data_IF_362949147467
#
_entry.id   IF_362949147467
#
_cell.length_a   1.000
_cell.length_b   1.000
_cell.length_c   1.000
_cell.angle_alpha   90.00
_cell.angle_beta   90.00
_cell.angle_gamma   90.00
#
_symmetry.space_group_name_H-M   'P 1'
#
loop_
_entity.id
_entity.type
_entity.pdbx_description
1 polymer ?
#
# COMPACT_ATOMS: atom_id res chain seq x y z
N UNK A 1 -15.54 20.08 19.82
CA UNK A 1 -17.42 19.60 19.77
C UNK A 1 -17.66 19.61 18.08
N UNK A 2 -17.24 20.39 17.35
CA UNK A 2 -17.97 20.28 15.81
C UNK A 2 -17.43 19.18 15.15
N UNK A 3 -15.83 18.64 15.07
CA UNK A 3 -15.25 17.59 14.98
C UNK A 3 -16.53 15.90 15.47
N UNK A 4 -16.42 16.18 16.99
CA UNK A 4 -17.28 14.92 16.97
C UNK A 4 -18.53 14.52 16.57
N UNK A 5 -19.55 15.58 16.37
CA UNK A 5 -20.52 16.29 15.49
C UNK A 5 -20.29 15.38 14.26
N UNK A 6 -19.66 16.09 13.50
CA UNK A 6 -18.85 15.94 11.69
C UNK A 6 -18.82 14.41 12.12
N UNK A 7 -17.44 13.72 12.87
CA UNK A 7 -17.26 12.56 12.91
C UNK A 7 -19.09 11.53 12.74
N UNK A 8 -19.70 11.70 13.55
CA UNK A 8 -21.19 10.71 13.37
C UNK A 8 -22.41 11.43 12.47
N UNK A 9 -22.29 12.95 12.09
CA UNK A 9 -23.31 13.37 10.75
C UNK A 9 -22.92 13.24 9.18
N UNK A 10 -21.45 13.05 8.98
CA UNK A 10 -21.03 12.97 7.79
C UNK A 10 -21.27 11.72 7.39
N UNK A 11 -21.16 11.28 6.29
CA UNK A 11 -20.65 9.77 5.59
C UNK A 11 -18.91 9.96 5.67
N UNK A 12 -18.79 8.89 6.40
CA UNK A 12 -16.93 8.80 5.78
C UNK A 12 -16.73 7.33 5.95
N UNK A 13 -15.36 7.63 5.09
CA UNK A 13 -14.52 6.34 4.64
C UNK A 13 -14.22 5.26 5.73
N UNK A 14 -13.65 3.96 5.77
CA UNK A 14 -13.39 2.95 6.59
C UNK A 14 -13.10 3.48 8.19
N UNK A 15 -11.55 4.07 7.74
CA UNK A 15 -10.75 4.79 8.81
C UNK A 15 -11.74 5.50 9.78
N UNK A 16 -12.77 6.49 9.56
CA UNK A 16 -13.75 7.31 10.06
C UNK A 16 -14.52 6.27 10.79
N UNK A 17 -15.19 5.22 10.41
CA UNK A 17 -16.00 4.13 10.68
C UNK A 17 -15.34 3.61 12.23
N UNK A 18 -14.11 3.02 11.79
CA UNK A 18 -13.85 2.67 13.26
C UNK A 18 -13.40 4.05 14.11
N UNK A 19 -13.28 4.89 14.34
CA UNK A 19 -12.89 6.18 15.12
C UNK A 19 -13.98 6.29 15.49
N UNK A 20 -15.16 6.27 14.86
CA UNK A 20 -16.72 6.44 15.30
C UNK A 20 -16.83 5.09 16.33
N UNK A 21 -16.48 3.90 15.76
CA UNK A 21 -16.69 2.71 16.98
C UNK A 21 -15.72 2.91 18.14
N UNK A 22 -14.67 3.06 17.97
CA UNK A 22 -13.75 3.59 19.19
C UNK A 22 -14.20 4.80 20.16
N UNK A 23 -14.74 5.97 19.65
CA UNK A 23 -15.03 6.72 20.42
C UNK A 23 -16.29 6.40 20.43
N UNK A 24 -17.31 5.50 20.65
CA UNK A 24 -18.21 5.00 21.51
C UNK A 24 -17.59 4.15 22.23
N UNK A 25 -17.20 3.49 22.42
CA UNK A 25 -16.15 2.43 23.39
C UNK A 25 -16.03 3.10 24.43
N UNK A 26 -15.06 4.05 23.87
CA UNK A 26 -14.44 4.99 24.64
C UNK A 26 -15.44 6.03 25.68
N UNK A 27 -16.76 6.27 25.10
CA UNK A 27 -17.61 6.88 25.88
C UNK A 27 -18.20 6.27 26.94
N UNK A 28 -18.18 5.22 26.43
CA UNK A 28 -19.09 4.25 27.07
C UNK A 28 -18.17 3.63 28.62
N UNK A 29 -17.00 3.41 28.01
CA UNK A 29 -15.88 2.84 29.27
C UNK A 29 -15.50 3.76 30.19
N UNK A 30 -15.66 5.33 29.88
CA UNK A 30 -15.78 6.49 30.73
C UNK A 30 -17.10 6.60 31.84
N UNK A 31 -17.68 6.14 31.34
CA UNK A 31 -19.33 6.22 31.84
C UNK A 31 -19.41 4.58 32.65
N UNK A 32 -19.44 3.63 32.60
CA UNK A 32 -18.99 2.72 33.03
C UNK A 32 -18.12 2.31 34.21
N UNK A 33 -17.05 3.12 34.11
CA UNK A 33 -15.72 3.46 35.24
C UNK A 33 -15.93 4.11 36.31
N UNK A 34 -16.67 5.40 35.69
CA UNK A 34 -17.27 6.47 37.01
C UNK A 34 -18.54 6.19 37.83
N UNK A 35 -19.41 5.53 37.15
CA UNK A 35 -20.57 5.04 37.26
C UNK A 35 -20.43 3.75 38.58
N UNK A 36 -19.57 3.09 38.54
CA UNK A 36 -18.74 1.80 39.02
C UNK A 36 -17.97 2.40 40.71
N UNK A 37 -17.33 3.53 40.47
CA UNK A 37 -16.65 3.59 41.74
C UNK A 37 -17.03 5.29 42.43
N UNK A 38 -18.39 5.88 41.60
CA UNK A 38 -18.88 7.03 42.45
C UNK A 38 -20.17 6.64 42.67
N UNK A 39 -21.07 7.64 43.71
CA UNK A 39 -22.17 7.20 43.99
C UNK A 39 -22.93 8.06 43.21
N UNK A 40 -23.83 7.65 42.59
CA UNK A 40 -24.94 8.01 41.01
C UNK A 40 -25.83 9.32 41.90
N UNK A 41 -25.44 10.23 41.88
CA UNK A 41 -26.29 11.62 41.97
C UNK A 41 -26.69 12.56 40.80
N UNK A 42 -27.97 13.12 40.58
CA UNK A 42 -28.37 13.87 39.25
C UNK A 42 -27.75 14.68 39.09
N UNK A 43 -26.94 15.30 39.73
CA UNK A 43 -25.63 16.43 39.39
C UNK A 43 -24.50 15.66 38.73
N UNK A 44 -23.73 14.90 39.35
CA UNK A 44 -22.88 13.83 39.48
C UNK A 44 -22.88 13.10 37.44
N UNK A 45 -23.98 12.49 37.60
CA UNK A 45 -24.53 12.08 35.97
C UNK A 45 -24.46 13.38 34.69
N UNK A 46 -25.02 14.41 35.55
CA UNK A 46 -24.05 15.91 34.27
C UNK A 46 -23.25 15.75 33.74
N UNK A 47 -22.32 16.13 34.97
CA UNK A 47 -21.40 15.87 35.16
C UNK A 47 -20.04 15.05 34.31
N UNK A 48 -20.94 13.90 34.75
CA UNK A 48 -20.18 12.54 34.00
C UNK A 48 -20.00 12.61 32.34
N UNK A 49 -21.42 12.77 32.11
CA UNK A 49 -21.64 13.06 31.01
C UNK A 49 -20.90 14.36 29.66
N UNK A 50 -20.94 15.26 30.06
CA UNK A 50 -19.99 16.66 29.88
C UNK A 50 -18.87 16.05 30.07
N UNK A 51 -18.17 15.67 30.98
CA UNK A 51 -16.74 15.15 31.31
C UNK A 51 -16.86 13.76 29.94
N UNK A 52 -17.57 13.05 29.79
CA UNK A 52 -17.26 12.04 29.07
C UNK A 52 -17.49 12.39 27.54
N UNK A 53 -18.19 13.48 27.16
CA UNK A 53 -18.83 14.48 25.81
C UNK A 53 -17.34 14.76 25.53
N UNK A 54 -16.68 15.63 26.91
CA UNK A 54 -15.19 16.37 26.29
C UNK A 54 -14.08 15.56 25.96
N UNK A 55 -13.57 14.58 26.71
CA UNK A 55 -12.91 13.22 26.57
C UNK A 55 -13.10 12.73 25.36
N UNK A 56 -14.02 12.31 24.62
CA UNK A 56 -14.59 11.98 23.14
C UNK A 56 -14.23 12.65 22.03
N UNK A 57 -14.55 13.84 22.54
CA UNK A 57 -14.23 15.02 21.80
C UNK A 57 -12.86 15.53 21.22
N UNK A 58 -11.73 15.57 22.67
CA UNK A 58 -10.78 15.56 22.67
C UNK A 58 -10.01 14.20 21.73
N UNK A 59 -10.29 13.42 22.14
CA UNK A 59 -9.66 11.89 20.99
C UNK A 59 -10.22 11.76 19.90
N UNK A 60 -11.38 12.23 19.14
CA UNK A 60 -11.40 12.59 17.95
C UNK A 60 -10.20 13.49 17.40
N UNK A 61 -10.42 14.85 18.20
CA UNK A 61 -9.54 15.87 17.47
C UNK A 61 -8.17 15.49 17.25
N UNK A 62 -7.19 14.68 18.71
CA UNK A 62 -5.91 14.21 18.25
C UNK A 62 -5.90 13.22 17.29
N UNK A 63 -6.91 12.35 16.79
CA UNK A 63 -7.12 11.61 15.68
C UNK A 63 -7.06 11.88 14.55
N UNK A 64 -7.49 13.20 14.09
CA UNK A 64 -8.03 13.67 12.82
C UNK A 64 -6.46 14.33 12.46
N UNK A 65 -6.43 14.71 13.54
CA UNK A 65 -4.58 15.61 13.72
C UNK A 65 -3.46 14.78 12.96
N UNK A 66 -3.77 13.33 13.88
CA UNK A 66 -2.21 12.82 13.37
C UNK A 66 -2.63 12.26 12.07
N UNK A 67 -4.31 11.71 11.21
CA UNK A 67 -4.32 11.57 10.17
C UNK A 67 -3.75 12.54 9.32
N UNK A 68 -4.13 13.81 9.28
CA UNK A 68 -3.78 14.56 8.58
C UNK A 68 -2.14 15.16 8.81
N UNK A 69 -1.30 15.14 9.56
CA UNK A 69 0.15 14.98 9.61
C UNK A 69 0.46 13.82 8.70
N UNK A 70 -0.17 12.68 9.28
CA UNK A 70 0.69 11.66 8.31
C UNK A 70 -0.02 11.65 6.86
N UNK A 71 -1.30 12.03 6.44
CA UNK A 71 -1.70 12.33 5.06
C UNK A 71 -0.38 13.63 4.04
N UNK A 72 -0.32 14.33 4.76
CA UNK A 72 0.63 15.77 4.37
C UNK A 72 2.33 15.16 4.45
N UNK A 73 3.24 14.43 5.20
CA UNK A 73 4.21 13.09 5.04
C UNK A 73 4.27 12.56 4.32
N UNK A 74 3.09 11.81 3.71
CA UNK A 74 2.71 10.99 2.66
C UNK A 74 3.01 11.65 1.27
N UNK A 75 2.28 12.71 1.29
CA UNK A 75 2.68 13.60 0.24
C UNK A 75 3.67 14.24 0.19
N UNK A 76 4.53 14.85 0.87
CA UNK A 76 6.13 15.59 0.83
C UNK A 76 6.79 13.94 0.22
N UNK A 77 6.70 13.02 0.60
CA UNK A 77 7.40 11.97 0.71
C UNK A 77 7.55 11.81 -1.28
N UNK A 78 5.69 11.34 -1.45
CA UNK A 78 5.63 11.09 -3.09
C UNK A 78 5.88 12.50 -3.68
N UNK A 79 5.98 13.53 -3.32
CA UNK A 79 6.68 14.42 -4.10
C UNK A 79 8.17 14.85 -4.33
N UNK A 80 9.08 13.95 -3.40
CA UNK A 80 10.22 13.62 -3.28
C UNK A 80 10.50 12.40 -4.57
N UNK A 81 9.92 11.54 -4.19
CA UNK A 81 10.35 10.77 -5.12
C UNK A 81 9.92 10.97 -6.74
N UNK A 82 8.64 12.00 -7.13
CA UNK A 82 8.80 12.74 -8.19
C UNK A 82 9.36 13.55 -9.06
N UNK A 83 9.96 14.57 -7.87
CA UNK A 83 11.46 15.10 -8.19
C UNK A 83 11.89 14.28 -8.60
N UNK A 84 13.11 13.19 -7.84
CA UNK A 84 13.56 12.67 -8.39
C UNK A 84 13.89 12.31 -10.09
N UNK A 85 12.17 11.60 -10.22
CA UNK A 85 12.43 10.99 -11.88
C UNK A 85 12.45 12.33 -12.77
N UNK A 86 12.22 13.57 -12.28
CA UNK A 86 12.39 14.95 -12.80
C UNK A 86 13.74 15.08 -13.19
N UNK A 87 14.55 15.17 -12.35
CA UNK A 87 16.02 15.10 -12.54
C UNK A 87 16.66 14.18 -13.01
N UNK A 88 16.49 13.08 -13.12
CA UNK A 88 16.71 12.33 -13.60
C UNK A 88 16.32 12.12 -14.93
N UNK A 89 15.44 12.25 -15.43
CA UNK A 89 15.21 12.88 -16.82
C UNK A 89 15.69 13.91 -17.29
N UNK A 90 15.71 15.11 -16.73
CA UNK A 90 16.36 16.45 -17.02
C UNK A 90 17.93 15.86 -17.44
N UNK A 91 18.34 15.10 -16.48
CA UNK A 91 19.95 14.72 -16.30
C UNK A 91 20.24 13.92 -18.10
N UNK A 92 19.37 12.67 -18.22
CA UNK A 92 19.41 12.43 -19.06
C UNK A 92 19.05 12.95 -20.63
N UNK A 93 18.43 13.83 -20.61
CA UNK A 93 18.11 14.58 -21.80
C UNK A 93 18.93 15.68 -21.87
N UNK A 94 19.45 16.00 -20.85
CA UNK A 94 21.23 16.92 -21.23
C UNK A 94 21.57 16.24 -22.02
N UNK A 95 22.46 14.93 -21.18
CA UNK A 95 23.04 14.00 -21.96
C UNK A 95 22.81 13.49 -23.51
N UNK A 96 21.81 12.93 -23.88
CA UNK A 96 21.63 12.99 -25.13
C UNK A 96 21.92 13.83 -26.25
N UNK A 97 21.88 14.90 -26.09
CA UNK A 97 22.26 16.39 -27.05
C UNK A 97 23.11 16.47 -27.90
N UNK A 98 22.66 15.20 -29.35
CA UNK A 98 22.91 15.81 -30.49
C UNK A 98 21.73 15.98 -31.28
N UNK A 99 20.74 15.54 -30.55
CA UNK A 99 19.30 16.16 -31.98
C UNK A 99 18.50 16.55 -30.16
N UNK A 100 17.45 17.53 -30.35
CA UNK A 100 17.08 18.09 -29.62
C UNK A 100 15.60 17.94 -29.54
N UNK A 101 15.41 17.21 -28.75
CA UNK A 101 13.58 16.93 -28.58
C UNK A 101 12.89 18.08 -28.47
N UNK A 102 11.85 18.47 -28.79
CA UNK A 102 10.79 19.05 -29.11
C UNK A 102 10.10 20.05 -28.29
N UNK A 103 9.70 20.87 -27.39
CA UNK A 103 9.13 21.17 -26.44
C UNK A 103 7.99 19.85 -26.49
N UNK A 104 7.05 19.49 -27.02
CA UNK A 104 5.82 18.64 -27.18
C UNK A 104 6.41 17.35 -25.91
N UNK A 105 6.90 16.95 -27.39
CA UNK A 105 8.52 15.22 -26.80
C UNK A 105 8.42 15.27 -25.57
N UNK A 106 9.10 16.74 -24.61
CA UNK A 106 9.82 16.73 -23.48
C UNK A 106 8.34 16.70 -22.43
N UNK A 107 7.29 17.46 -22.98
CA UNK A 107 6.25 17.42 -22.10
C UNK A 107 5.67 15.80 -22.01
N UNK A 108 5.52 15.03 -22.53
CA UNK A 108 4.81 13.90 -23.17
C UNK A 108 6.09 13.14 -22.55
N UNK A 109 7.04 13.08 -22.18
CA UNK A 109 8.44 12.08 -21.51
C UNK A 109 8.03 12.54 -20.30
N UNK A 110 8.10 13.58 -19.36
CA UNK A 110 7.64 13.88 -18.10
C UNK A 110 6.07 13.24 -18.27
N UNK A 111 4.57 13.89 -18.68
CA UNK A 111 3.77 12.89 -18.54
C UNK A 111 3.64 11.39 -18.41
N UNK A 112 4.30 10.72 -18.99
CA UNK A 112 4.49 9.24 -18.61
C UNK A 112 5.17 9.13 -17.50
N UNK A 113 5.80 9.53 -17.02
CA UNK A 113 6.55 9.48 -15.62
C UNK A 113 5.95 9.83 -14.68
N UNK A 114 4.99 10.48 -14.92
CA UNK A 114 4.24 10.99 -13.94
C UNK A 114 3.75 10.07 -12.72
N UNK A 115 3.83 10.36 -11.27
CA UNK A 115 3.74 8.78 -10.46
C UNK A 115 1.79 9.25 -9.51
N UNK A 116 1.12 9.17 -11.22
CA UNK A 116 -0.34 9.21 -10.61
C UNK A 116 -1.08 8.53 -10.11
N UNK A 117 -0.28 7.45 -10.05
CA UNK A 117 -1.22 6.22 -9.40
C UNK A 117 -0.57 6.01 -7.70
N UNK A 118 0.84 6.26 -7.53
CA UNK A 118 1.16 5.50 -6.15
C UNK A 118 1.05 5.93 -5.09
N UNK A 119 -0.25 7.76 -5.32
CA UNK A 119 -0.86 7.80 -3.88
C UNK A 119 -2.17 6.59 -3.18
N UNK A 120 -2.08 5.76 -3.99
CA UNK A 120 -3.35 4.72 -3.65
C UNK A 120 -2.62 3.84 -2.40
N UNK A 121 -1.54 3.53 -2.52
CA UNK A 121 -0.42 2.95 -1.23
C UNK A 121 0.28 3.74 -0.57
N UNK A 122 -0.11 4.05 0.55
CA UNK A 122 1.27 4.92 1.61
C UNK A 122 2.50 4.13 1.73
N UNK A 123 2.08 2.59 2.37
CA UNK A 123 3.52 1.97 2.38
C UNK A 123 4.06 1.98 1.49
N UNK A 124 3.75 1.90 0.57
CA UNK A 124 4.75 1.34 -1.43
C UNK A 124 5.35 3.05 -1.05
N UNK A 125 4.75 4.35 -0.98
CA UNK A 125 5.35 5.63 -0.83
C UNK A 125 6.42 5.74 0.01
N UNK A 126 6.08 5.01 1.24
CA UNK A 126 7.30 5.50 2.31
C UNK A 126 7.84 4.46 2.29
N UNK A 127 7.95 3.29 1.95
CA UNK A 127 8.96 2.05 1.23
C UNK A 127 9.64 2.95 0.31
N UNK A 128 9.43 3.09 -0.73
CA UNK A 128 10.42 3.74 -2.37
C UNK A 128 11.49 5.04 -1.01
N UNK A 129 10.44 5.84 -0.66
CA UNK A 129 11.34 7.29 -0.27
C UNK A 129 12.29 6.72 0.95
N UNK A 130 12.03 5.69 1.90
CA UNK A 130 12.86 5.13 2.41
C UNK A 130 14.33 4.36 1.49
N UNK A 131 14.39 3.96 0.45
CA UNK A 131 15.47 3.66 -0.18
C UNK A 131 15.97 4.62 -1.24
N UNK A 132 14.91 5.90 -1.51
CA UNK A 132 15.88 6.98 -2.39
C UNK A 132 16.89 7.08 -2.26
N UNK A 133 17.80 7.19 -0.95
CA UNK A 133 18.97 7.61 -0.45
C UNK A 133 20.03 6.55 -1.45
N UNK A 134 19.79 5.88 -1.60
CA UNK A 134 20.27 4.94 -2.39
C UNK A 134 20.39 4.68 -3.88
N UNK A 135 19.36 5.75 -4.30
CA UNK A 135 19.09 5.83 -5.56
C UNK A 135 20.76 6.54 -6.65
N UNK A 136 21.39 7.15 -5.69
CA UNK A 136 22.34 7.53 -6.27
C UNK A 136 23.55 6.79 -7.10
N UNK A 137 23.81 5.53 -6.46
CA UNK A 137 24.55 3.86 -6.85
C UNK A 137 23.78 3.53 -8.41
N UNK A 138 22.79 4.05 -8.96
CA UNK A 138 22.19 3.56 -9.96
C UNK A 138 20.18 4.15 -9.91
N UNK A 139 20.93 5.45 -10.86
CA UNK A 139 20.01 6.18 -10.94
C UNK A 139 18.47 5.75 -11.86
N UNK A 140 18.90 5.25 -12.86
CA UNK A 140 18.60 4.53 -14.09
C UNK A 140 17.30 3.25 -13.33
N UNK A 141 17.86 2.47 -12.67
CA UNK A 141 17.43 1.31 -12.60
C UNK A 141 16.34 1.77 -11.31
N UNK A 142 17.02 2.94 -10.47
CA UNK A 142 15.79 3.19 -9.33
C UNK A 142 14.58 3.77 -10.16
N UNK A 143 14.69 4.41 -11.04
CA UNK A 143 13.57 4.95 -12.30
C UNK A 143 12.29 3.93 -12.88
N UNK A 144 13.01 2.92 -13.50
CA UNK A 144 12.40 1.58 -13.60
C UNK A 144 11.43 1.01 -12.40
N UNK A 145 12.15 0.92 -11.06
CA UNK A 145 11.47 0.54 -10.38
C UNK A 145 10.02 1.33 -9.83
N UNK A 146 10.30 2.59 -9.61
CA UNK A 146 8.98 4.00 -9.85
C UNK A 146 8.19 3.69 -10.82
N UNK A 147 8.55 3.44 -11.90
CA UNK A 147 7.51 3.41 -13.03
C UNK A 147 6.70 2.02 -13.18
N UNK A 148 7.35 1.32 -12.76
CA UNK A 148 7.24 -0.19 -13.32
C UNK A 148 6.17 -0.19 -11.97
N UNK A 149 6.28 0.12 -10.64
CA UNK A 149 5.74 0.36 -9.09
C UNK A 149 4.16 1.06 -9.41
N UNK A 150 4.48 2.26 -10.12
CA UNK A 150 3.06 3.31 -10.35
C UNK A 150 2.52 2.21 -11.67
N UNK A 151 2.82 1.63 -12.60
CA UNK A 151 2.24 1.18 -13.61
C UNK A 151 1.36 -0.14 -13.11
N UNK A 152 1.95 -0.61 -11.91
CA UNK A 152 0.89 -1.57 -11.51
C UNK A 152 -0.15 -0.95 -10.29
N UNK A 153 0.08 0.16 -9.73
CA UNK A 153 -1.09 0.39 -9.26
C UNK A 153 -1.98 1.23 -9.82
N UNK A 154 -1.35 1.49 -11.45
CA UNK A 154 -2.42 2.28 -12.36
C UNK A 154 -3.50 1.33 -12.28
N UNK A 155 -2.97 -0.20 -13.22
CA UNK A 155 -3.54 -1.06 -13.49
C UNK A 155 -4.49 -1.75 -11.93
N UNK A 156 -4.64 -1.38 -10.60
CA UNK A 156 -5.34 -1.53 -9.83
C UNK A 156 -6.54 -0.11 -9.81
N UNK A 157 -5.95 0.83 -9.76
CA UNK A 157 -6.68 1.86 -9.88
C UNK A 157 -8.01 2.13 -10.51
N UNK A 158 -7.61 1.71 -12.24
CA UNK A 158 -8.18 1.82 -13.01
C UNK A 158 -9.25 0.03 -12.77
N UNK A 159 -9.15 -0.70 -12.70
CA UNK A 159 -10.44 -2.10 -12.31
C UNK A 159 -10.82 -1.48 -11.14
N UNK A 160 -10.68 -0.70 -9.94
CA UNK A 160 -11.33 -0.23 -8.98
C UNK A 160 -12.48 0.85 -9.17
N UNK A 161 -11.91 1.74 -9.80
CA UNK A 161 -12.59 3.09 -10.66
C UNK A 161 -13.42 2.56 -11.27
N UNK A 162 -13.42 1.60 -11.95
CA UNK A 162 -14.20 0.99 -13.18
C UNK A 162 -15.09 0.26 -12.24
N UNK A 163 -15.25 -0.38 -11.46
CA UNK A 163 -15.77 -1.28 -10.40
C UNK A 163 -16.89 -0.21 -9.69
N UNK A 164 -16.37 0.62 -9.17
CA UNK A 164 -16.87 1.81 -8.07
C UNK A 164 -17.82 2.24 -9.20
N UNK A 165 -17.95 2.26 -10.27
CA UNK A 165 -18.87 3.65 -11.15
C UNK A 165 -19.62 2.13 -11.89
N UNK A 166 -19.80 0.95 -12.06
CA UNK A 166 -20.46 -0.06 -12.76
C UNK A 166 -20.80 -0.79 -11.92
N UNK A 167 -20.27 -1.46 -11.11
CA UNK A 167 -20.55 -2.06 -10.21
C UNK A 167 -20.72 -3.39 -11.00
N UNK A 168 -19.47 -3.61 -12.08
CA UNK A 168 -19.09 -4.81 -12.81
C UNK A 168 -17.47 -4.87 -13.10
N UNK A 169 -16.84 -5.51 -12.97
CA UNK A 169 -15.16 -5.62 -13.51
C UNK A 169 -15.06 -5.62 -15.19
N UNK A 170 -14.04 -4.52 -15.16
CA UNK A 170 -13.86 -4.43 -16.76
C UNK A 170 -13.68 -5.93 -17.55
N UNK A 171 -13.75 -5.92 -18.79
CA UNK A 171 -13.77 -7.23 -19.89
C UNK A 171 -12.31 -7.77 -19.84
N UNK A 172 -11.41 -6.60 -19.89
CA UNK A 172 -10.09 -7.42 -19.89
C UNK A 172 -9.88 -7.08 -18.45
N UNK A 173 -9.92 -7.81 -17.47
CA UNK A 173 -9.86 -7.98 -16.38
C UNK A 173 -8.75 -9.04 -15.83
N UNK A 174 -8.41 -10.01 -16.96
CA UNK A 174 -7.39 -11.15 -17.03
C UNK A 174 -6.35 -10.71 -17.62
N UNK A 175 -6.12 -9.98 -18.79
CA UNK A 175 -4.57 -9.22 -19.42
C UNK A 175 -4.64 -7.98 -18.56
N UNK A 176 -5.62 -7.50 -18.20
CA UNK A 176 -4.86 -6.56 -16.53
C UNK A 176 -4.08 -7.25 -15.93
N UNK A 177 -4.65 -8.37 -15.39
CA UNK A 177 -3.79 -9.56 -14.27
C UNK A 177 -2.51 -10.13 -14.92
N UNK A 178 -2.68 -10.17 -15.87
CA UNK A 178 -1.37 -11.08 -16.48
C UNK A 178 -0.56 -9.74 -16.80
N UNK A 179 -1.11 -8.54 -17.01
CA UNK A 179 0.01 -7.27 -17.28
C UNK A 179 0.70 -7.07 -16.58
N UNK A 180 -0.10 -7.02 -14.59
CA UNK A 180 0.68 -6.96 -13.37
C UNK A 180 0.92 -7.75 -13.12
N UNK A 181 1.04 -8.96 -12.90
CA UNK A 181 2.24 -10.51 -12.98
C UNK A 181 3.38 -10.18 -13.83
N UNK A 182 3.72 -9.68 -15.18
CA UNK A 182 4.07 -9.38 -15.52
C UNK A 182 5.22 -8.44 -15.52
N UNK A 183 4.90 -7.47 -14.69
CA UNK A 183 5.16 -5.72 -14.61
C UNK A 183 5.85 -6.28 -12.96
N UNK A 184 5.04 -7.19 -11.99
CA UNK A 184 5.53 -7.97 -10.81
C UNK A 184 7.10 -8.11 -10.78
N UNK A 185 7.32 -9.13 -11.92
CA UNK A 185 8.14 -10.07 -12.14
C UNK A 185 9.33 -8.75 -12.51
N UNK A 186 9.35 -8.39 -13.18
CA UNK A 186 10.13 -7.13 -13.94
C UNK A 186 10.59 -6.24 -13.13
N UNK A 187 9.62 -5.76 -11.86
CA UNK A 187 9.98 -4.71 -10.99
C UNK A 187 11.05 -5.46 -9.93
N UNK A 188 10.85 -6.72 -9.50
CA UNK A 188 11.64 -7.53 -8.66
C UNK A 188 13.08 -7.89 -8.95
N UNK A 189 13.08 -8.29 -10.61
CA UNK A 189 14.05 -8.32 -11.38
C UNK A 189 15.02 -6.83 -11.37
N UNK A 190 14.18 -6.17 -11.53
CA UNK A 190 15.01 -4.86 -11.45
C UNK A 190 15.07 -4.31 -9.58
N UNK A 191 14.49 -4.74 -8.90
CA UNK A 191 15.35 -4.29 -7.42
C UNK A 191 16.66 -5.11 -7.47
N UNK A 192 16.42 -6.76 -7.69
CA UNK A 192 17.72 -6.99 -7.72
C UNK A 192 18.93 -6.84 -8.36
N UNK A 193 18.74 -5.87 -9.18
CA UNK A 193 19.40 -5.54 -10.28
C UNK A 193 20.17 -4.12 -9.78
N UNK A 194 19.28 -3.10 -9.42
CA UNK A 194 19.69 -2.10 -7.86
C UNK A 194 20.63 -2.76 -7.15
N UNK A 195 19.94 -3.26 -6.19
CA UNK A 195 20.84 -3.93 -5.30
C UNK A 195 22.41 -4.33 -5.79
N UNK A 196 22.02 -5.20 -6.47
CA UNK A 196 23.72 -5.54 -6.91
C UNK A 196 24.85 -4.22 -7.63
N UNK A 197 23.95 -2.77 -7.45
CA UNK A 197 25.08 -2.00 -7.66
C UNK A 197 25.63 -1.04 -6.39
N UNK A 198 25.26 -1.80 -5.29
CA UNK A 198 25.20 -1.02 -3.74
C UNK A 198 26.57 -1.55 -3.21
N UNK A 199 27.38 -0.71 -3.21
CA UNK A 199 28.16 -1.81 -2.23
C UNK A 199 28.41 -2.59 -0.80
N UNK A 200 28.77 -3.66 -1.09
CA UNK A 200 28.10 -4.45 0.30
C UNK A 200 28.96 -4.61 1.37
N UNK A 201 28.73 -4.04 2.35
CA UNK A 201 29.35 -4.58 4.02
C UNK A 201 28.36 -5.51 4.54
N UNK A 202 28.36 -5.99 5.37
CA UNK A 202 27.60 -6.85 6.38
C UNK A 202 26.78 -6.37 6.68
N UNK A 203 26.60 -5.47 7.39
CA UNK A 203 25.35 -4.72 8.05
C UNK A 203 24.44 -4.11 6.55
N UNK A 204 25.03 -3.67 5.53
CA UNK A 204 24.08 -3.48 4.31
C UNK A 204 23.76 -4.63 3.41
N UNK A 205 24.22 -5.79 3.84
CA UNK A 205 23.63 -7.05 3.21
C UNK A 205 22.20 -7.26 4.10
N UNK A 206 21.94 -7.57 5.15
CA UNK A 206 21.02 -7.39 5.34
C UNK A 206 19.92 -6.77 5.58
N UNK A 207 20.14 -5.41 4.96
CA UNK A 207 19.48 -4.35 4.87
C UNK A 207 19.17 -4.29 3.09
N UNK A 208 19.75 -5.06 2.31
CA UNK A 208 19.71 -4.96 1.11
C UNK A 208 18.62 -6.16 0.92
N UNK A 209 18.95 -7.23 1.92
CA UNK A 209 17.95 -8.53 1.97
C UNK A 209 16.22 -7.90 2.33
N UNK A 210 16.18 -7.09 3.36
CA UNK A 210 15.06 -6.77 3.66
C UNK A 210 14.54 -5.75 2.93
N UNK A 211 14.88 -5.38 1.70
CA UNK A 211 14.65 -4.07 0.75
C UNK A 211 13.51 -5.03 -0.24
N UNK A 212 14.36 -6.27 -0.63
CA UNK A 212 14.10 -7.02 -1.46
C UNK A 212 12.15 -7.99 -0.73
N UNK A 213 12.24 -8.35 0.40
CA UNK A 213 11.36 -8.87 1.34
C UNK A 213 10.28 -7.69 1.59
N UNK A 214 10.89 -6.88 1.69
CA UNK A 214 9.22 -5.89 2.33
C UNK A 214 8.92 -5.46 0.79
N UNK A 215 9.76 -4.78 -0.07
CA UNK A 215 8.92 -4.90 -1.42
C UNK A 215 8.42 -5.59 -1.92
N UNK A 216 8.48 -7.33 -2.26
CA UNK A 216 7.83 -8.48 -2.93
C UNK A 216 6.62 -8.64 -1.55
N UNK A 217 6.64 -8.28 -0.19
CA UNK A 217 5.37 -8.45 0.25
C UNK A 217 4.00 -7.30 0.20
N UNK A 218 4.83 -5.95 -0.17
CA UNK A 218 3.95 -5.05 -0.29
C UNK A 218 3.25 -5.04 -1.77
N UNK A 219 3.98 -5.16 -2.85
CA UNK A 219 3.69 -5.38 -4.38
C UNK A 219 2.83 -6.87 -4.72
N UNK A 220 2.99 -7.57 -3.56
CA UNK A 220 2.46 -8.78 -3.24
C UNK A 220 1.33 -8.61 -2.75
N UNK A 221 0.94 -7.79 -1.61
CA UNK A 221 -0.36 -7.61 -1.76
C UNK A 221 -1.28 -6.64 -2.47
N UNK A 222 -0.29 -5.81 -3.30
CA UNK A 222 -1.12 -5.50 -4.67
C UNK A 222 -1.62 -6.06 -5.27
N UNK A 223 -0.79 -7.10 -5.63
CA UNK A 223 -1.14 -8.09 -7.05
C UNK A 223 -2.44 -8.96 -6.29
N UNK A 224 -2.03 -9.62 -5.27
CA UNK A 224 -3.63 -10.36 -4.40
C UNK A 224 -4.87 -9.42 -5.01
N UNK A 225 -4.89 -8.35 -4.50
CA UNK A 225 -5.95 -7.74 -4.63
C UNK A 225 -6.35 -7.61 -6.32
N UNK A 226 -5.44 -7.32 -6.90
CA UNK A 226 -5.56 -7.25 -8.29
C UNK A 226 -6.43 -9.03 -8.59
N UNK A 227 -5.41 -9.93 -8.22
CA UNK A 227 -6.21 -10.99 -8.50
C UNK A 227 -7.66 -11.65 -7.84
N UNK A 228 -7.96 -10.77 -6.37
CA UNK A 228 -8.96 -10.99 -6.26
C UNK A 228 -10.56 -10.34 -7.29
N UNK A 229 -9.76 -9.71 -7.60
CA UNK A 229 -11.02 -8.66 -8.78
C UNK A 229 -10.67 -9.37 -10.06
N UNK A 230 -9.97 -10.38 -10.68
CA UNK A 230 -10.04 -10.95 -11.42
C UNK A 230 -10.64 -12.31 -11.29
N UNK A 231 -10.78 -12.99 -10.01
CA UNK A 231 -11.71 -13.83 -9.54
C UNK A 231 -13.16 -13.72 -9.33
N UNK A 232 -13.35 -12.15 -8.93
CA UNK A 232 -14.57 -11.97 -8.66
C UNK A 232 -15.64 -11.93 -10.12
N UNK A 233 -14.55 -10.78 -10.96
CA UNK A 233 -14.73 -11.02 -12.86
C UNK A 233 -15.02 -12.36 -12.93
N UNK A 234 -14.62 -13.50 -12.54
CA UNK A 234 -14.77 -14.79 -13.15
C UNK A 234 -15.99 -15.48 -12.65
N UNK A 235 -16.58 -15.10 -10.99
CA UNK A 235 -17.51 -15.61 -10.26
C UNK A 235 -19.19 -14.44 -10.81
N UNK A 236 -18.63 -13.24 -11.13
CA UNK A 236 -19.79 -12.31 -11.54
C UNK A 236 -20.39 -12.78 -13.21
N UNK A 237 -19.84 -13.20 -13.99
CA UNK A 237 -19.73 -13.33 -15.63
C UNK A 237 -20.23 -14.62 -16.18
N UNK A 238 -19.40 -15.13 -15.58
CA UNK A 238 -19.49 -16.91 -16.00
C UNK A 238 -18.27 -16.71 -16.29
N UNK A 239 -18.06 -18.76 -16.66
CA UNK A 239 -16.62 -18.92 -17.47
C UNK A 239 -17.62 -18.67 -18.76
N UNK A 240 -16.60 -17.61 -19.78
CA UNK A 240 -16.80 -17.53 -21.67
C UNK A 240 -16.15 -17.41 -21.89
N UNK A 241 -16.23 -17.43 -23.50
CA UNK A 241 -15.34 -17.18 -24.50
C UNK A 241 -14.12 -16.52 -24.61
N UNK A 242 -14.37 -15.71 -24.18
CA UNK A 242 -13.22 -13.94 -23.59
C UNK A 242 -12.25 -14.55 -22.42
N UNK A 243 -13.00 -15.64 -21.29
CA UNK A 243 -12.03 -16.12 -20.18
C UNK A 243 -11.18 -16.53 -20.07
N UNK A 244 -9.93 -15.72 -19.90
CA UNK A 244 -8.56 -15.95 -19.73
C UNK A 244 -8.30 -16.52 -18.58
N UNK A 245 -7.42 -18.32 -18.38
CA UNK A 245 -7.05 -18.60 -16.83
C UNK A 245 -5.40 -17.68 -16.78
N UNK A 246 -5.11 -17.27 -15.84
CA UNK A 246 -3.75 -16.54 -15.64
C UNK A 246 -3.31 -17.64 -14.15
N UNK A 247 -2.24 -18.39 -14.29
CA UNK A 247 -1.49 -18.48 -13.34
C UNK A 247 -1.13 -17.74 -12.70
N UNK A 248 -1.24 -17.82 -11.07
CA UNK A 248 -0.85 -17.76 -10.25
C UNK A 248 -0.40 -17.79 -8.74
N UNK A 249 0.86 -17.28 -8.02
CA UNK A 249 1.15 -18.36 -6.89
C UNK A 249 0.43 -17.29 -5.76
N UNK A 250 -0.14 -17.28 -5.49
CA UNK A 250 -0.30 -16.52 -4.15
C UNK A 250 0.76 -16.40 -3.18
N UNK A 251 1.02 -15.21 -2.82
CA UNK A 251 1.63 -15.00 -1.54
C UNK A 251 1.07 -15.96 -0.11
N UNK A 252 1.07 -17.17 0.30
CA UNK A 252 0.64 -17.69 1.93
C UNK A 252 0.65 -16.50 2.55
N UNK A 253 -0.39 -16.53 2.98
CA UNK A 253 -0.46 -15.53 4.84
C UNK A 253 0.91 -16.47 5.42
N UNK A 254 1.41 -15.27 6.28
CA UNK A 254 2.15 -16.11 7.48
C UNK A 254 1.47 -16.77 8.30
N UNK A 255 1.96 -18.03 8.45
CA UNK A 255 1.41 -19.31 9.27
C UNK A 255 2.56 -19.77 10.12
N UNK A 256 2.85 -18.93 11.52
CA UNK A 256 3.71 -19.32 12.17
C UNK A 256 3.63 -21.02 12.35
N UNK A 257 3.07 -21.69 12.60
CA UNK A 257 3.13 -23.16 12.03
C UNK A 257 3.76 -23.83 10.93
N UNK A 258 3.46 -23.08 9.88
CA UNK A 258 4.06 -23.67 8.59
C UNK A 258 4.96 -23.06 7.84
N UNK A 259 5.81 -22.05 8.38
CA UNK A 259 6.51 -21.08 7.73
C UNK A 259 7.76 -21.05 8.82
N UNK A 260 7.98 -21.99 9.90
CA UNK A 260 9.31 -21.88 10.82
C UNK A 260 10.24 -22.50 9.49
N UNK A 261 11.32 -22.52 10.00
CA UNK A 261 12.63 -22.88 9.04
C UNK A 261 12.42 -23.88 9.65
N UNK A 262 12.37 -25.41 9.28
CA UNK A 262 12.96 -26.81 9.66
C UNK A 262 14.29 -26.74 9.07
N UNK A 263 15.24 -26.39 10.59
CA UNK A 263 16.03 -26.79 10.57
C UNK A 263 16.60 -28.80 9.84
N UNK A 264 17.10 -29.16 8.73
CA UNK A 264 17.09 -30.12 8.83
C UNK A 264 17.78 -30.85 9.93
N UNK A 265 17.92 -30.78 10.86
CA UNK A 265 18.90 -31.30 11.51
C UNK A 265 18.27 -31.89 12.41
N UNK A 266 17.20 -32.01 13.23
CA UNK A 266 16.60 -32.33 14.49
C UNK A 266 15.44 -33.26 14.06
N UNK A 267 14.77 -33.56 12.91
CA UNK A 267 13.93 -34.54 13.05
C UNK A 267 13.62 -35.60 12.58
N UNK A 268 14.53 -36.63 14.08
CA UNK A 268 14.02 -38.01 14.20
C UNK A 268 12.85 -38.27 13.78
N UNK A 269 12.03 -38.48 13.03
CA UNK A 269 10.88 -39.50 12.64
C UNK A 269 10.27 -39.37 11.31
N UNK A 270 10.40 -41.02 10.96
CA UNK A 270 9.95 -41.90 9.71
C UNK A 270 9.45 -40.74 8.75
N UNK A 271 10.51 -41.35 7.28
CA UNK A 271 9.94 -41.55 6.23
C UNK A 271 7.93 -41.74 5.95
N UNK A 272 7.59 -41.12 5.79
CA UNK A 272 6.10 -41.09 4.95
C UNK A 272 6.62 -41.93 3.44
N UNK A 273 6.15 -43.72 3.04
CA UNK A 273 6.18 -44.00 2.08
C UNK A 273 5.14 -43.48 1.22
N UNK A 274 5.58 -42.88 -0.16
CA UNK A 274 4.28 -43.10 -1.18
C UNK A 274 4.13 -44.29 -1.76
N UNK A 275 3.16 -44.91 -2.02
CA UNK A 275 2.19 -46.12 -2.56
C UNK A 275 2.62 -45.67 -3.96
N UNK A 276 2.81 -46.58 -4.58
CA UNK A 276 3.28 -46.24 -6.39
C UNK A 276 1.55 -46.59 -6.67
#
# INVERSE_FOLDING_TARGET
MDNLKNLFTKQHGSFFKSLQFETIVLFLFIIFFFTYYFKNSYGFVIILIVFALFISSSYVDVKKEELSDFNQITLAKLQKLQNFINSVLTNKLRSINKKMLTPLEKQKLYQSNVLDSLYIDANMIHFLESILPMAKYNETQFLLILNGTNNILKIKNEIDTYYESNKTYPENTSELFQMANNLKINVINDIHEFIYTIPKNQIMRNYLRDIIDRYSVLIGRISDSIHESYKNNIKQRGINVSTNFVSYDETKPFDQLSNHSTIPELNNNKLQRFYI
#
